data_IF_145564855450
#
_entry.id   IF_145564855450
#
_cell.length_a   1.000
_cell.length_b   1.000
_cell.length_c   1.000
_cell.angle_alpha   90.00
_cell.angle_beta   90.00
_cell.angle_gamma   90.00
#
_symmetry.space_group_name_H-M   'P 1'
#
loop_
_entity.id
_entity.type
_entity.pdbx_description
1 polymer ?
#
# COMPACT_ATOMS: atom_id res chain seq x y z
N UNK A 1 7.55 -17.50 0.42
CA UNK A 1 6.78 -16.65 -0.43
C UNK A 1 7.52 -15.25 -0.58
N UNK A 2 8.04 -14.74 0.46
CA UNK A 2 8.40 -13.15 0.32
C UNK A 2 10.41 -13.80 -0.52
N UNK A 3 10.60 -12.24 -1.27
CA UNK A 3 11.42 -11.92 -1.57
C UNK A 3 12.17 -11.04 -1.40
N UNK A 4 11.74 -9.52 -2.29
CA UNK A 4 12.01 -8.33 -2.18
C UNK A 4 10.75 -7.81 -1.33
N UNK A 5 10.77 -7.38 -0.87
CA UNK A 5 9.80 -6.66 0.59
C UNK A 5 9.83 -5.12 0.64
N UNK A 6 8.41 -4.41 0.80
CA UNK A 6 8.32 -3.49 0.42
C UNK A 6 6.70 -3.03 1.43
N UNK A 7 6.36 -2.53 2.12
CA UNK A 7 5.84 -1.69 3.13
C UNK A 7 4.91 -2.74 3.30
N UNK A 8 5.90 -3.52 4.69
CA UNK A 8 4.88 -4.74 5.23
C UNK A 8 4.30 -4.06 6.37
N UNK A 9 2.96 -4.27 6.06
CA UNK A 9 1.76 -3.64 7.37
C UNK A 9 0.86 -4.82 7.93
N UNK A 10 0.64 -4.13 9.35
CA UNK A 10 -0.56 -5.11 9.83
C UNK A 10 -1.92 -4.32 8.78
N UNK A 11 -2.56 -4.94 8.53
CA UNK A 11 -4.41 -5.00 8.55
C UNK A 11 -5.02 -4.56 9.67
N UNK A 12 -5.44 -3.04 9.97
CA UNK A 12 -6.42 -2.76 11.39
C UNK A 12 -7.36 -3.51 11.57
N UNK A 13 -7.64 -3.95 12.50
CA UNK A 13 -8.32 -4.62 12.67
C UNK A 13 -10.02 -4.55 12.26
N UNK A 14 -10.19 -3.07 12.29
CA UNK A 14 -11.52 -2.30 11.69
C UNK A 14 -11.44 -2.83 10.32
N UNK A 15 -10.90 -3.43 9.64
CA UNK A 15 -10.59 -3.35 7.84
C UNK A 15 -11.01 -5.18 7.63
N UNK A 16 -11.78 -5.31 7.21
CA UNK A 16 -11.21 -6.47 5.78
C UNK A 16 -10.02 -6.85 5.83
N UNK A 17 -9.72 -7.82 6.80
CA UNK A 17 -8.41 -9.12 6.81
C UNK A 17 -7.48 -8.62 8.13
N UNK A 18 -8.86 -7.79 8.92
CA UNK A 18 -7.44 -6.97 10.20
C UNK A 18 -6.98 -7.93 10.62
N UNK A 19 -6.11 -7.98 11.59
CA UNK A 19 -4.69 -8.91 12.12
C UNK A 19 -4.17 -9.55 10.86
N UNK A 20 -3.93 -9.40 9.95
CA UNK A 20 -3.29 -9.82 8.48
C UNK A 20 -2.31 -8.89 8.17
N UNK A 21 -0.97 -9.71 7.94
CA UNK A 21 0.08 -8.82 7.10
C UNK A 21 -0.07 -8.60 5.71
N UNK A 22 0.21 -7.43 5.20
CA UNK A 22 0.27 -7.24 3.57
C UNK A 22 1.68 -6.96 3.58
N UNK A 23 1.83 -6.71 1.87
CA UNK A 23 3.05 -6.23 2.27
C UNK A 23 2.98 -6.58 0.45
N UNK A 24 3.82 -5.86 -0.01
CA UNK A 24 4.52 -5.61 -1.44
C UNK A 24 6.11 -6.37 -1.95
N UNK A 25 5.56 -7.44 -2.72
CA UNK A 25 6.69 -8.14 -3.20
C UNK A 25 7.55 -8.00 -4.81
N UNK A 26 8.20 -7.16 -4.29
CA UNK A 26 9.14 -7.13 -6.15
C UNK A 26 9.30 -8.24 -6.92
N UNK A 27 9.47 -9.23 -6.44
CA UNK A 27 10.30 -10.34 -6.44
C UNK A 27 11.15 -10.02 -7.47
N UNK A 28 12.50 -9.64 -7.44
CA UNK A 28 13.08 -8.58 -8.63
C UNK A 28 13.62 -9.66 -9.80
N UNK A 29 13.97 -10.76 -9.42
CA UNK A 29 14.34 -11.73 -10.12
C UNK A 29 13.38 -12.51 -11.42
N UNK A 30 12.05 -12.17 -10.62
CA UNK A 30 10.99 -13.00 -11.40
C UNK A 30 10.43 -11.78 -13.07
N UNK A 31 10.28 -10.53 -12.50
CA UNK A 31 9.98 -9.75 -13.90
C UNK A 31 8.65 -9.20 -13.44
N UNK A 32 8.09 -9.95 -12.55
CA UNK A 32 6.70 -9.79 -11.69
C UNK A 32 6.30 -9.36 -10.34
N UNK A 33 6.03 -8.36 -9.87
CA UNK A 33 5.55 -8.17 -8.50
C UNK A 33 4.15 -8.49 -8.26
N UNK A 34 4.18 -8.71 -6.84
CA UNK A 34 2.96 -9.57 -5.77
C UNK A 34 2.58 -8.40 -4.83
N UNK A 35 1.06 -8.13 -4.65
CA UNK A 35 0.60 -7.51 -3.38
C UNK A 35 0.33 -9.27 -2.56
N UNK A 36 0.87 -9.24 -1.54
CA UNK A 36 0.12 -10.60 -0.49
C UNK A 36 -0.58 -10.02 0.82
N UNK A 37 -1.33 -10.76 1.15
CA UNK A 37 -1.98 -10.70 2.49
C UNK A 37 -1.92 -12.25 2.84
N UNK A 38 -1.11 -12.32 4.03
CA UNK A 38 -1.13 -13.24 5.19
C UNK A 38 -1.62 -13.45 6.06
N UNK A 39 -2.43 -14.59 6.74
CA UNK A 39 -2.58 -14.89 8.19
C UNK A 39 -1.32 -15.23 8.77
N UNK A 40 -0.98 -14.37 10.12
CA UNK A 40 0.54 -15.00 10.71
C UNK A 40 0.08 -15.93 11.33
N UNK A 41 1.03 -16.91 11.28
CA UNK A 41 0.97 -18.11 12.15
C UNK A 41 1.06 -18.13 13.73
N UNK A 42 0.28 -17.24 13.81
CA UNK A 42 0.51 -16.53 15.77
C UNK A 42 -0.86 -17.53 16.63
N UNK A 43 -0.11 -18.00 17.55
CA UNK A 43 -0.68 -18.89 18.13
C UNK A 43 -2.10 -17.37 19.32
N UNK A 44 -2.58 -18.36 20.26
CA UNK A 44 -3.60 -17.05 20.71
C UNK A 44 -2.57 -16.31 22.18
N UNK A 45 -1.62 -16.50 22.14
CA UNK A 45 -0.55 -16.02 23.09
C UNK A 45 0.14 -14.48 22.10
N UNK A 46 -0.10 -14.82 20.76
CA UNK A 46 1.09 -13.90 19.98
C UNK A 46 2.05 -14.65 19.61
N UNK A 47 2.12 -15.82 19.94
CA UNK A 47 4.05 -16.70 19.79
C UNK A 47 4.02 -16.92 18.39
N UNK A 48 4.83 -16.94 17.44
CA UNK A 48 5.19 -17.77 16.38
C UNK A 48 6.02 -18.56 16.38
N UNK A 49 5.15 -20.08 15.96
CA UNK A 49 6.40 -21.16 16.09
C UNK A 49 7.31 -21.59 14.94
N UNK A 50 8.19 -22.22 15.34
CA UNK A 50 8.99 -23.21 14.01
C UNK A 50 9.30 -24.18 14.22
N UNK A 51 9.41 -24.82 12.76
CA UNK A 51 9.90 -25.90 13.04
C UNK A 51 11.71 -26.13 12.75
N UNK A 52 12.30 -26.52 13.64
CA UNK A 52 13.76 -26.11 13.41
C UNK A 52 13.87 -26.67 11.51
N UNK A 53 14.74 -25.83 10.55
CA UNK A 53 14.76 -26.79 9.53
C UNK A 53 14.02 -26.30 8.11
N UNK A 54 12.95 -25.48 8.65
CA UNK A 54 11.58 -25.48 8.10
C UNK A 54 11.38 -23.51 8.14
N UNK A 55 10.95 -23.58 6.73
CA UNK A 55 10.61 -21.78 6.95
C UNK A 55 9.46 -21.42 7.98
N UNK A 56 9.29 -20.15 8.16
CA UNK A 56 7.75 -20.10 9.30
C UNK A 56 6.66 -20.20 8.09
N UNK A 57 4.94 -20.44 8.60
CA UNK A 57 4.12 -20.73 8.17
C UNK A 57 3.70 -18.84 7.96
N UNK A 58 2.65 -18.76 7.28
CA UNK A 58 1.93 -19.94 5.89
C UNK A 58 2.77 -20.04 4.61
N UNK A 59 2.90 -20.85 4.32
CA UNK A 59 3.11 -21.52 2.83
C UNK A 59 2.42 -20.64 1.77
N UNK A 60 1.41 -20.35 2.05
CA UNK A 60 0.85 -19.79 0.92
C UNK A 60 -0.31 -18.34 1.66
N UNK A 61 -0.17 -17.33 0.51
CA UNK A 61 -1.10 -16.57 0.99
C UNK A 61 -2.72 -16.59 0.99
N UNK A 62 -3.07 -16.13 2.23
CA UNK A 62 -4.64 -16.03 1.58
C UNK A 62 -5.26 -15.48 0.80
N UNK A 63 -4.67 -14.25 0.12
CA UNK A 63 -4.92 -13.24 -1.02
C UNK A 63 -3.48 -12.48 -1.21
N UNK A 64 -3.80 -12.93 -3.19
CA UNK A 64 -2.55 -12.19 -3.67
C UNK A 64 -3.03 -10.97 -4.91
N UNK A 65 -2.41 -10.50 -5.58
CA UNK A 65 -2.81 -10.00 -6.66
C UNK A 65 -0.99 -9.89 -7.53
N UNK A 66 -1.30 -9.86 -8.78
CA UNK A 66 -0.01 -9.41 -9.43
C UNK A 66 -1.03 -9.70 -11.15
N UNK A 67 -0.19 -8.96 -11.69
CA UNK A 67 -0.16 -9.17 -12.86
C UNK A 67 0.40 -8.52 -14.65
N UNK A 68 0.83 -9.17 -15.16
CA UNK A 68 1.08 -9.49 -16.89
C UNK A 68 2.29 -7.71 -16.95
N UNK A 69 1.49 -6.60 -16.69
CA UNK A 69 2.37 -4.99 -16.41
C UNK A 69 2.32 -5.06 -15.28
N UNK A 70 3.09 -5.62 -14.47
CA UNK A 70 2.98 -5.47 -12.84
C UNK A 70 4.43 -5.33 -12.10
N UNK A 71 5.21 -4.21 -12.31
CA UNK A 71 6.37 -5.24 -11.59
C UNK A 71 7.14 -3.24 -11.44
N UNK A 72 7.67 -3.81 -10.51
CA UNK A 72 8.37 -2.46 -9.73
C UNK A 72 10.09 -3.29 -9.18
N UNK A 73 11.16 -2.93 -9.64
CA UNK A 73 12.10 -3.43 -9.08
C UNK A 73 12.74 -3.09 -7.78
N UNK A 74 12.59 -1.81 -7.39
CA UNK A 74 12.63 -1.19 -5.76
C UNK A 74 11.11 -0.42 -5.52
N UNK A 75 10.97 -0.24 -4.07
CA UNK A 75 9.66 0.36 -3.41
C UNK A 75 8.72 -0.31 -3.74
N UNK A 76 7.60 0.65 -3.26
CA UNK A 76 6.21 0.05 -3.76
C UNK A 76 5.44 0.04 -2.32
N UNK A 77 4.30 0.04 -2.78
CA UNK A 77 3.18 0.22 -1.03
C UNK A 77 1.61 -0.69 -1.56
N UNK A 78 1.43 -0.66 -0.42
CA UNK A 78 -0.48 -1.28 -0.67
C UNK A 78 -1.04 -1.09 0.67
N UNK A 79 -1.91 -0.60 0.81
CA UNK A 79 -2.46 -0.59 2.19
C UNK A 79 -4.30 -1.25 1.54
N UNK A 80 -4.71 -1.87 2.46
CA UNK A 80 -6.26 -2.40 2.75
C UNK A 80 -6.96 -1.21 2.92
N UNK A 81 -8.59 -1.11 2.06
CA UNK A 81 -9.53 0.39 2.13
C UNK A 81 -10.76 -0.18 3.12
N UNK A 82 -11.27 0.88 3.46
CA UNK A 82 -12.65 0.14 4.21
C UNK A 82 -13.59 -0.57 3.27
N UNK A 83 -13.94 -0.09 2.23
CA UNK A 83 -14.66 -1.21 0.99
C UNK A 83 -13.65 -2.44 0.47
N UNK A 84 -12.46 -2.59 1.13
CA UNK A 84 -12.27 -4.41 0.77
C UNK A 84 -11.36 -4.42 -0.15
N UNK A 85 -11.28 -3.06 -1.12
CA UNK A 85 -10.40 -3.28 -2.14
C UNK A 85 -8.78 -2.73 -1.42
N UNK A 86 -7.60 -2.60 -2.33
CA UNK A 86 -6.33 -2.17 -2.30
C UNK A 86 -5.87 -1.39 -3.02
N UNK A 87 -5.22 -0.53 -2.04
CA UNK A 87 -4.34 1.10 -2.88
C UNK A 87 -3.12 0.04 -3.22
N UNK A 88 -2.78 0.65 -4.20
CA UNK A 88 -1.06 -0.53 -4.43
C UNK A 88 -0.53 1.15 -5.52
N UNK A 89 0.60 1.11 -4.61
CA UNK A 89 1.55 2.07 -5.44
C UNK A 89 2.46 1.08 -6.17
N UNK A 90 2.57 0.90 -7.76
CA UNK A 90 3.86 0.51 -8.05
C UNK A 90 4.87 2.18 -8.90
N UNK A 91 6.24 1.59 -7.81
CA UNK A 91 7.05 2.86 -7.65
C UNK A 91 7.84 2.69 -8.96
N UNK A 92 8.28 1.62 -9.41
CA UNK A 92 9.03 2.22 -11.07
C UNK A 92 8.43 2.25 -12.16
N UNK A 93 7.44 2.29 -12.60
CA UNK A 93 5.84 2.58 -13.14
C UNK A 93 5.34 3.09 -12.73
N UNK A 94 5.45 3.97 -12.19
CA UNK A 94 4.80 5.24 -11.28
C UNK A 94 3.76 5.38 -11.46
N UNK A 95 3.06 4.35 -11.07
CA UNK A 95 1.58 3.70 -11.34
C UNK A 95 1.12 3.59 -9.75
N UNK A 96 -0.24 4.23 -9.30
CA UNK A 96 -1.37 3.51 -8.65
C UNK A 96 -2.39 2.81 -9.12
N UNK A 97 -3.02 2.19 -8.14
CA UNK A 97 -3.70 1.10 -8.42
C UNK A 97 -4.76 0.87 -7.36
N UNK A 98 -5.95 1.11 -7.69
CA UNK A 98 -7.25 0.53 -6.63
C UNK A 98 -8.05 -0.30 -7.47
N UNK A 99 -7.41 -2.14 -6.62
CA UNK A 99 -7.70 -3.19 -6.69
C UNK A 99 -8.90 -3.55 -6.34
N UNK A 100 -9.77 -4.51 -6.40
CA UNK A 100 -11.13 -5.41 -5.49
C UNK A 100 -10.35 -6.74 -5.10
N UNK A 101 -11.14 -6.71 -4.21
CA UNK A 101 -10.96 -8.21 -3.54
C UNK A 101 -10.71 -9.40 -4.83
N UNK A 102 -11.41 -9.33 -5.73
CA UNK A 102 -11.50 -10.51 -6.94
C UNK A 102 -10.00 -10.29 -7.87
N UNK A 103 -9.48 -9.38 -7.42
CA UNK A 103 -8.44 -8.96 -8.43
C UNK A 103 -8.72 -7.70 -9.46
N UNK A 104 -9.54 -7.12 -9.86
CA UNK A 104 -9.81 -6.20 -10.81
C UNK A 104 -9.29 -5.25 -10.51
N UNK A 105 -8.69 -3.97 -11.26
CA UNK A 105 -8.72 -2.89 -11.00
C UNK A 105 -9.62 -1.89 -11.68
N UNK A 106 -10.24 -1.19 -10.34
CA UNK A 106 -11.26 -0.19 -10.27
C UNK A 106 -10.58 1.15 -10.34
N UNK A 107 -9.52 1.12 -10.26
CA UNK A 107 -9.07 3.04 -10.66
C UNK A 107 -7.76 2.87 -10.73
N UNK A 108 -6.90 3.77 -11.11
CA UNK A 108 -5.54 3.50 -11.72
C UNK A 108 -5.48 5.18 -12.09
N UNK A 109 -3.99 5.59 -11.60
CA UNK A 109 -3.27 6.82 -11.67
C UNK A 109 -1.76 7.11 -11.94
N UNK A 110 -1.73 7.61 -13.34
CA UNK A 110 -0.14 7.76 -13.20
C UNK A 110 0.23 9.45 -13.13
N UNK A 111 1.18 9.53 -11.37
CA UNK A 111 1.76 10.70 -11.70
C UNK A 111 2.81 11.31 -12.50
N UNK A 112 3.05 10.16 -13.04
CA UNK A 112 4.80 10.87 -13.78
C UNK A 112 6.18 10.47 -13.08
N UNK A 113 5.78 10.72 -11.46
CA UNK A 113 7.12 10.64 -10.59
C UNK A 113 6.92 9.15 -9.91
N UNK A 114 7.97 9.11 -9.74
CA UNK A 114 8.28 7.65 -8.80
C UNK A 114 7.34 7.59 -7.35
N UNK A 115 6.37 6.79 -6.97
CA UNK A 115 6.02 7.15 -5.67
C UNK A 115 6.28 5.96 -4.71
N UNK A 116 6.59 6.24 -3.54
CA UNK A 116 7.64 5.25 -2.64
C UNK A 116 6.33 4.86 -1.85
N UNK A 117 5.10 5.80 -1.51
CA UNK A 117 4.04 4.91 -0.71
C UNK A 117 2.78 5.87 -0.90
N UNK A 118 1.45 4.99 -1.21
CA UNK A 118 0.28 5.59 -1.05
C UNK A 118 -0.57 5.56 -0.17
N UNK A 119 -1.74 6.39 0.45
CA UNK A 119 -2.12 5.84 1.33
C UNK A 119 -3.54 6.85 1.13
N UNK A 120 -4.50 5.65 1.35
CA UNK A 120 -6.03 6.60 0.99
C UNK A 120 -6.77 6.72 2.65
N UNK A 121 -7.28 7.83 2.87
CA UNK A 121 -7.56 8.26 4.05
C UNK A 121 -9.44 8.91 3.95
N UNK A 122 -9.99 8.52 4.64
CA UNK A 122 -11.39 9.09 4.64
C UNK A 122 -11.34 10.89 4.82
N UNK A 123 -12.32 11.54 4.43
CA UNK A 123 -11.46 12.81 4.91
C UNK A 123 -12.07 13.38 6.28
N UNK A 124 -12.86 12.65 6.45
CA UNK A 124 -13.05 12.74 8.86
C UNK A 124 -12.38 11.81 8.99
N UNK A 125 -11.03 11.80 8.67
CA UNK A 125 -10.20 10.55 9.42
C UNK A 125 -9.12 12.12 10.18
N UNK A 126 -9.58 11.66 11.61
CA UNK A 126 -9.03 12.26 12.74
C UNK A 126 -7.05 12.98 12.28
N UNK A 127 -6.34 11.99 11.53
CA UNK A 127 -5.22 12.61 11.63
C UNK A 127 -5.04 13.37 10.65
N UNK A 128 -6.49 13.85 9.67
CA UNK A 128 -6.17 15.23 8.75
C UNK A 128 -6.64 16.51 9.20
N UNK A 129 -6.63 16.55 10.67
CA UNK A 129 -6.86 18.23 11.60
C UNK A 129 -6.31 19.05 10.43
N UNK A 130 -5.43 19.07 10.09
CA UNK A 130 -4.26 20.15 9.72
C UNK A 130 -4.61 20.62 7.83
N UNK A 131 -5.40 19.53 7.18
CA UNK A 131 -6.24 19.55 6.02
C UNK A 131 -7.40 20.05 5.89
N UNK A 132 -7.95 20.54 6.38
CA UNK A 132 -9.34 20.96 6.54
C UNK A 132 -8.95 22.23 5.82
N UNK A 133 -9.90 22.84 4.72
CA UNK A 133 -9.96 23.73 3.98
C UNK A 133 -10.08 25.07 4.94
N UNK A 134 -9.49 25.45 5.82
CA UNK A 134 -9.96 26.74 6.71
C UNK A 134 -7.91 27.10 7.51
N UNK A 135 -7.16 26.59 7.08
CA UNK A 135 -5.72 26.83 6.96
C UNK A 135 -5.09 27.59 6.17
N UNK A 136 -4.92 28.77 5.42
CA UNK A 136 -4.21 29.66 4.03
C UNK A 136 -2.81 29.28 4.50
N UNK A 137 -2.16 28.83 4.82
CA UNK A 137 -0.30 28.57 5.33
C UNK A 137 0.03 27.03 5.46
N UNK A 138 0.70 26.48 4.61
CA UNK A 138 1.68 25.47 4.72
C UNK A 138 3.05 25.62 4.91
N UNK A 139 3.23 24.70 5.96
CA UNK A 139 4.82 24.68 6.56
C UNK A 139 5.46 24.82 4.82
N UNK A 140 7.16 25.19 5.16
CA UNK A 140 7.65 25.36 4.09
C UNK A 140 8.05 24.25 3.41
N UNK A 141 8.48 22.95 3.60
CA UNK A 141 9.07 21.49 3.49
C UNK A 141 8.04 20.48 3.04
N UNK A 142 6.93 19.65 3.17
CA UNK A 142 6.47 18.80 1.95
C UNK A 142 6.19 19.69 0.95
N UNK A 143 6.04 19.34 0.13
CA UNK A 143 4.86 19.27 -1.47
C UNK A 143 4.07 18.16 -1.67
N UNK A 144 2.96 18.51 -0.90
CA UNK A 144 2.14 17.70 -1.00
C UNK A 144 1.18 18.03 -2.13
N UNK A 145 0.81 16.81 -3.28
CA UNK A 145 0.00 17.09 -4.40
C UNK A 145 -1.20 16.58 -4.22
N UNK A 146 -2.07 17.19 -3.62
CA UNK A 146 -3.58 16.93 -3.13
C UNK A 146 -4.73 16.77 -4.03
N UNK A 147 -5.60 15.94 -3.84
CA UNK A 147 -6.93 16.42 -4.83
C UNK A 147 -7.01 16.13 -6.40
N UNK A 148 -7.04 14.48 -6.65
CA UNK A 148 -7.59 14.11 -7.67
C UNK A 148 -9.24 14.00 -7.39
N UNK A 149 -10.13 14.84 -8.15
CA UNK A 149 -11.42 14.56 -7.90
C UNK A 149 -12.25 13.51 -8.50
N UNK A 150 -12.16 12.52 -7.97
CA UNK A 150 -13.12 11.48 -8.42
C UNK A 150 -14.99 11.95 -8.39
N UNK A 151 -14.95 12.07 -9.84
CA UNK A 151 -16.48 12.54 -10.27
C UNK A 151 -17.32 11.14 -9.74
N UNK A 152 -18.14 11.17 -8.68
CA UNK A 152 -18.76 10.15 -7.90
C UNK A 152 -18.46 9.33 -6.77
N UNK A 153 -19.35 9.96 -5.53
CA UNK A 153 -19.22 9.18 -4.37
C UNK A 153 -17.68 9.53 -3.28
N UNK A 154 -18.44 10.74 -2.58
CA UNK A 154 -17.54 10.80 -1.88
C UNK A 154 -16.33 11.31 -1.90
N UNK A 155 -15.57 12.89 -0.84
CA UNK A 155 -14.63 13.35 -0.92
C UNK A 155 -13.17 12.23 -0.40
N UNK A 156 -12.64 11.67 -1.16
CA UNK A 156 -11.58 11.23 -0.55
C UNK A 156 -10.06 12.19 -0.63
N UNK A 157 -9.40 12.28 0.43
CA UNK A 157 -7.73 12.63 0.37
C UNK A 157 -7.19 11.34 0.18
N UNK A 158 -6.46 11.79 -1.15
CA UNK A 158 -5.44 11.07 -1.63
C UNK A 158 -4.01 11.86 -0.77
N UNK A 159 -3.31 10.88 0.21
CA UNK A 159 -2.09 11.27 0.54
C UNK A 159 -1.10 10.30 -0.35
N UNK A 160 -0.13 10.85 -1.18
CA UNK A 160 0.61 10.80 -2.04
C UNK A 160 2.26 11.05 -1.24
N UNK A 161 2.84 9.78 -0.56
CA UNK A 161 4.30 10.29 -0.60
C UNK A 161 5.11 10.30 -1.40
N UNK A 162 5.99 11.30 -1.57
CA UNK A 162 6.65 11.92 -2.81
C UNK A 162 8.43 11.53 -2.13
N UNK A 163 9.15 11.27 -2.67
CA UNK A 163 11.04 10.83 -2.18
C UNK A 163 11.17 12.25 -2.84
N UNK A 164 11.57 13.43 -1.98
CA UNK A 164 12.61 14.62 -2.72
C UNK A 164 14.14 14.05 -2.52
N UNK A 165 14.99 12.97 -3.18
CA UNK A 165 15.76 12.60 -3.50
C UNK A 165 17.27 13.86 -4.12
N UNK A 166 16.85 14.75 -3.42
CA UNK A 166 18.31 16.06 -3.21
C UNK A 166 18.91 15.54 -2.41
N UNK A 167 20.16 14.67 -2.61
CA UNK A 167 21.40 14.39 -2.47
C UNK A 167 22.05 15.87 -2.49
N UNK A 168 22.44 16.40 -1.21
CA UNK A 168 23.50 17.25 -0.90
C UNK A 168 24.73 17.29 -1.66
N UNK A 169 25.14 17.41 -2.57
CA UNK A 169 26.39 18.03 -2.74
C UNK A 169 27.39 19.01 -2.22
#
# INVERSE_FOLDING_TARGET
MFDVVHCSNWIPDSLPGGGNIMAFNNRETSGQSMVVEIIPPSDSLGNYSLTPGTAYLPASPVWSYTASAFFSTHLGGCQRLPNGNTMIAESTDRKLWEVNSAGSVVWSFSPGVEVTRVLRYPMNYSGLVGVQNTQNTVPDKFELSQNFRILSILPLTLIIHFQNLQMFR
#
